data_IF_432251990816
#
_entry.id   IF_432251990816
#
_cell.length_a   1.000
_cell.length_b   1.000
_cell.length_c   1.000
_cell.angle_alpha   90.00
_cell.angle_beta   90.00
_cell.angle_gamma   90.00
#
_symmetry.space_group_name_H-M   'P 1'
#
loop_
_entity.id
_entity.type
_entity.pdbx_description
1 polymer ?
#
# COMPACT_ATOMS: atom_id res chain seq x y z
N UNK A 1 -17.70 6.40 -16.30
CA UNK A 1 -17.08 7.15 -14.79
C UNK A 1 -15.73 7.13 -14.85
N UNK A 2 -15.07 7.93 -14.86
CA UNK A 2 -13.45 8.16 -14.86
C UNK A 2 -13.23 7.37 -13.14
N UNK A 3 -12.54 6.43 -13.26
CA UNK A 3 -12.01 6.06 -12.06
C UNK A 3 -10.90 7.31 -11.94
N UNK A 4 -11.15 8.36 -10.46
CA UNK A 4 -10.40 9.02 -10.04
C UNK A 4 -9.23 7.95 -9.42
N UNK A 5 -8.02 8.66 -10.13
CA UNK A 5 -6.79 7.81 -9.27
C UNK A 5 -6.85 8.25 -8.22
N UNK A 6 -6.90 7.73 -6.94
CA UNK A 6 -7.28 8.52 -5.33
C UNK A 6 -5.48 8.74 -5.49
N UNK A 7 -5.39 9.45 -5.22
CA UNK A 7 -3.86 9.84 -4.96
C UNK A 7 -4.07 9.19 -3.15
N UNK A 8 -4.36 7.94 -3.10
CA UNK A 8 -4.49 7.22 -1.96
C UNK A 8 -3.19 7.25 -0.58
N UNK A 9 -3.80 6.88 0.21
CA UNK A 9 -2.67 6.55 1.21
C UNK A 9 -1.90 5.58 0.99
N UNK A 10 -0.80 6.20 0.87
CA UNK A 10 0.89 5.45 0.38
C UNK A 10 1.15 4.19 1.30
N UNK A 11 1.83 3.23 0.89
CA UNK A 11 1.87 2.14 2.01
C UNK A 11 3.10 2.48 3.02
N UNK A 12 3.84 3.43 3.01
CA UNK A 12 4.13 4.42 4.06
C UNK A 12 3.35 5.10 5.26
N UNK A 13 2.60 5.92 4.56
CA UNK A 13 1.31 6.37 5.13
C UNK A 13 0.36 5.02 5.70
N UNK A 14 0.17 3.70 5.27
CA UNK A 14 -0.74 2.75 5.91
C UNK A 14 -0.03 1.96 6.87
N UNK A 15 1.45 2.02 6.94
CA UNK A 15 2.04 1.77 7.90
C UNK A 15 2.36 2.64 9.44
N UNK A 16 2.49 3.67 8.60
CA UNK A 16 1.98 4.63 9.51
C UNK A 16 0.65 4.83 10.55
N UNK A 17 -0.24 4.56 9.78
CA UNK A 17 -1.57 4.37 10.75
C UNK A 17 -1.39 3.01 11.73
N UNK A 18 -1.09 1.54 10.76
CA UNK A 18 -0.87 0.26 11.87
C UNK A 18 -0.09 0.90 12.65
N UNK A 19 0.96 1.53 12.97
CA UNK A 19 1.78 1.83 13.90
C UNK A 19 1.20 3.02 15.13
N UNK A 20 0.10 3.73 14.46
CA UNK A 20 -0.27 4.50 15.34
C UNK A 20 -1.54 4.01 16.27
N UNK A 21 -1.91 3.13 15.32
CA UNK A 21 -3.25 2.24 15.80
C UNK A 21 -2.40 1.32 16.98
N UNK A 22 -1.38 0.81 16.85
CA UNK A 22 -0.75 -0.07 17.44
C UNK A 22 -0.68 0.44 19.04
N UNK A 23 0.19 1.71 18.91
CA UNK A 23 0.10 2.75 20.48
C UNK A 23 -1.09 2.86 20.73
N UNK A 24 -2.03 3.26 20.38
CA UNK A 24 -3.42 3.73 20.71
C UNK A 24 -4.11 2.44 21.42
N UNK A 25 -4.11 1.33 20.91
CA UNK A 25 -4.78 0.08 21.00
C UNK A 25 -4.10 -0.60 22.56
N UNK A 26 -2.55 -0.56 22.48
CA UNK A 26 -1.35 -1.57 23.28
C UNK A 26 -1.17 -0.23 24.50
N UNK A 27 -0.85 0.62 24.06
CA UNK A 27 -0.81 1.55 25.37
C UNK A 27 1.08 1.81 25.16
N UNK A 28 1.69 0.58 24.03
CA UNK A 28 2.88 0.15 23.83
C UNK A 28 3.45 1.05 23.38
N UNK A 29 5.23 1.42 22.82
CA UNK A 29 5.28 2.17 21.86
C UNK A 29 6.07 0.75 20.74
N UNK A 30 5.64 1.35 19.48
CA UNK A 30 5.89 0.09 18.59
C UNK A 30 7.44 0.17 18.57
N UNK A 31 8.24 1.06 19.13
CA UNK A 31 9.86 0.74 19.14
C UNK A 31 10.03 -0.25 20.18
N UNK A 32 8.94 -0.61 21.42
CA UNK A 32 9.28 -1.84 21.92
C UNK A 32 8.63 -2.89 21.87
N UNK A 33 8.19 -3.28 20.82
CA UNK A 33 7.58 -4.51 20.40
C UNK A 33 8.69 -5.31 19.84
N UNK A 34 8.11 -6.43 20.02
CA UNK A 34 9.48 -7.65 19.44
C UNK A 34 8.69 -7.41 17.78
N UNK A 35 9.70 -8.17 16.73
CA UNK A 35 9.77 -8.24 15.60
C UNK A 35 8.14 -9.25 14.86
N UNK A 36 8.35 -10.41 16.26
CA UNK A 36 7.17 -11.37 15.98
C UNK A 36 5.83 -10.67 16.48
N UNK A 37 5.32 -9.72 17.42
CA UNK A 37 4.58 -8.76 17.46
C UNK A 37 4.10 -8.32 16.31
N UNK A 38 5.13 -7.54 16.10
CA UNK A 38 5.22 -6.63 14.95
C UNK A 38 4.45 -7.03 13.59
N UNK A 39 5.07 -8.35 13.47
CA UNK A 39 4.40 -8.75 12.00
C UNK A 39 3.22 -9.63 12.34
N UNK A 40 2.99 -10.21 12.99
CA UNK A 40 0.93 -10.66 13.85
C UNK A 40 0.71 -9.40 14.11
N UNK A 41 0.69 -7.85 14.53
CA UNK A 41 0.09 -7.04 14.10
C UNK A 41 -0.45 -6.30 13.06
N UNK A 42 1.07 -6.32 12.29
CA UNK A 42 0.66 -5.95 11.09
C UNK A 42 -0.36 -7.20 10.03
N UNK A 43 -0.08 -8.16 10.43
CA UNK A 43 -1.10 -8.93 9.42
C UNK A 43 -2.28 -9.19 9.85
N UNK A 44 -2.68 -8.52 10.95
CA UNK A 44 -4.28 -8.61 11.25
C UNK A 44 -4.90 -6.88 11.09
N UNK A 45 -4.13 -6.12 11.07
CA UNK A 45 -4.35 -4.42 11.17
C UNK A 45 -4.69 -4.48 9.73
N UNK A 46 -3.82 -4.47 9.11
CA UNK A 46 -3.61 -3.96 7.83
C UNK A 46 -3.81 -4.20 6.94
N UNK A 47 -5.40 -5.10 6.68
CA UNK A 47 -6.46 -5.46 6.18
C UNK A 47 -7.34 -4.95 6.26
N UNK A 48 -7.24 -4.81 7.31
CA UNK A 48 -9.22 -3.64 8.14
C UNK A 48 -8.74 -2.19 8.00
N UNK A 49 -6.99 -1.62 8.01
CA UNK A 49 -7.18 -0.40 7.57
C UNK A 49 -7.43 0.08 6.12
N UNK A 50 -6.71 -0.86 5.17
CA UNK A 50 -6.84 -1.15 3.89
C UNK A 50 -8.18 -0.52 3.54
N UNK A 51 -9.48 -1.88 4.22
CA UNK A 51 -10.31 -1.31 4.29
C UNK A 51 -10.93 -0.08 4.44
N UNK A 52 -10.39 0.91 5.57
CA UNK A 52 -11.08 1.78 6.18
C UNK A 52 -10.56 3.06 4.67
N UNK A 53 -9.54 2.63 4.27
CA UNK A 53 -8.65 3.38 3.67
C UNK A 53 -9.41 3.32 2.35
N UNK A 54 -10.12 2.31 1.67
CA UNK A 54 -10.94 2.20 0.66
C UNK A 54 -9.94 1.10 -0.14
N UNK A 55 -9.01 0.27 0.37
CA UNK A 55 -7.71 0.11 -1.07
C UNK A 55 -8.38 -1.83 -1.10
N UNK A 56 -8.07 -2.26 -1.99
CA UNK A 56 -8.40 -3.36 -1.92
C UNK A 56 -7.73 -4.25 -0.99
N UNK A 57 -8.44 -5.39 -0.56
CA UNK A 57 -7.40 -6.45 0.33
C UNK A 57 -6.04 -7.15 -0.60
N UNK A 58 -6.45 -7.35 -2.04
CA UNK A 58 -5.29 -8.11 -2.54
C UNK A 58 -4.71 -6.86 -3.59
N UNK A 59 -4.90 -5.61 -3.81
CA UNK A 59 -4.23 -4.63 -4.33
C UNK A 59 -3.15 -4.36 -3.58
N UNK A 60 -2.22 -4.30 -5.14
CA UNK A 60 -0.57 -3.93 -4.68
C UNK A 60 -0.56 -2.60 -5.45
N UNK A 61 0.92 -2.19 -4.63
CA UNK A 61 0.97 -0.78 -4.99
C UNK A 61 1.79 -0.63 -6.35
N UNK A 62 1.71 -0.03 -7.26
CA UNK A 62 2.75 -0.01 -8.64
C UNK A 62 2.26 1.17 -8.83
N UNK A 63 3.69 1.98 -9.11
CA UNK A 63 3.47 3.14 -10.47
C UNK A 63 2.79 4.32 -9.12
N UNK A 64 3.40 4.20 -8.13
CA UNK A 64 2.36 5.32 -7.51
C UNK A 64 1.18 5.43 -6.99
N UNK A 65 0.39 4.08 -7.15
CA UNK A 65 -1.43 3.87 -7.32
C UNK A 65 -1.05 2.75 -6.67
N UNK A 66 -2.41 2.07 -5.87
CA UNK A 66 -2.89 1.28 -5.71
C UNK A 66 -3.38 0.21 -6.73
N UNK A 67 -3.01 -1.19 -7.59
CA UNK A 67 -3.71 -1.30 -8.51
C UNK A 67 -4.50 -2.76 -8.24
N UNK A 68 -5.35 -3.05 -8.91
CA UNK A 68 -6.19 -4.78 -8.51
C UNK A 68 -4.92 -5.72 -8.59
N UNK A 69 -5.02 -6.92 -8.09
CA UNK A 69 -4.26 -8.05 -8.27
C UNK A 69 -4.45 -8.62 -9.66
N UNK A 70 -3.20 -8.56 -10.57
CA UNK A 70 -3.37 -9.45 -11.96
C UNK A 70 -3.64 -8.54 -12.58
N UNK A 71 -4.13 -6.86 -12.36
CA UNK A 71 -4.05 -6.02 -13.46
C UNK A 71 -3.17 -5.68 -15.01
N UNK A 72 -3.17 -7.13 -15.42
CA UNK A 72 -1.60 -6.37 -16.59
C UNK A 72 -2.03 -5.13 -16.85
N UNK A 73 -1.31 -4.40 -16.80
CA UNK A 73 -1.26 -2.74 -17.73
C UNK A 73 -1.52 -2.82 -19.02
N UNK A 74 -1.82 -2.82 -19.89
CA UNK A 74 -3.00 -3.13 -21.22
C UNK A 74 -1.19 -2.14 -22.22
N UNK A 75 -0.98 -1.15 -20.99
CA UNK A 75 -0.08 -0.01 -21.80
C UNK A 75 1.00 0.27 -20.71
N UNK A 76 1.42 -0.23 -20.31
CA UNK A 76 2.59 -0.23 -19.53
C UNK A 76 3.51 0.25 -20.97
N UNK A 77 3.69 1.57 -20.86
CA UNK A 77 4.71 2.38 -21.54
C UNK A 77 5.65 1.83 -21.82
N UNK A 78 6.23 1.19 -22.98
CA UNK A 78 7.42 0.46 -23.35
C UNK A 78 8.47 1.66 -23.48
N UNK A 79 8.85 1.67 -22.30
CA UNK A 79 10.78 2.06 -22.94
C UNK A 79 11.29 1.32 -23.98
N UNK A 80 11.11 1.64 -25.37
CA UNK A 80 11.49 1.13 -26.23
C UNK A 80 10.66 2.31 -27.38
N UNK A 81 11.76 3.08 -27.93
CA UNK A 81 12.67 3.36 -29.07
C UNK A 81 13.01 4.73 -28.80
N UNK A 82 14.33 4.89 -28.67
CA UNK A 82 15.57 5.68 -28.96
C UNK A 82 15.82 5.54 -30.05
N UNK A 83 14.70 5.71 -30.85
CA UNK A 83 15.07 5.73 -32.64
C UNK A 83 16.09 6.66 -32.87
N UNK A 84 17.68 6.21 -32.93
CA UNK A 84 18.13 7.04 -33.93
C UNK A 84 18.27 6.28 -35.20
N UNK A 85 18.22 6.99 -36.06
CA UNK A 85 18.89 7.99 -36.56
C UNK A 85 18.68 9.05 -37.76
N UNK A 86 18.85 10.31 -37.90
CA UNK A 86 19.62 11.00 -39.07
C UNK A 86 20.59 10.79 -39.13
#
# INVERSE_FOLDING_TARGET
MSARIAVGTTPAQLKTLCIRRYEATTGKRWREATETAKRKWLAKTEPVIRGEEGIAADAVWRDGAWQPAGQTDLFSLTDADTEVPA
#
